data_IF_625859399608
#
_entry.id   IF_625859399608
#
_cell.length_a   1.000
_cell.length_b   1.000
_cell.length_c   1.000
_cell.angle_alpha   90.00
_cell.angle_beta   90.00
_cell.angle_gamma   90.00
#
_symmetry.space_group_name_H-M   'P 1'
#
loop_
_entity.id
_entity.type
_entity.pdbx_description
1 polymer ?
#
# COMPACT_ATOMS: atom_id res chain seq x y z
N UNK A 1 9.98 4.16 -13.05
CA UNK A 1 10.69 3.64 -12.14
C UNK A 1 10.88 2.51 -11.20
N UNK A 2 9.64 2.42 -10.74
CA UNK A 2 9.18 1.07 -10.62
C UNK A 2 9.42 -0.45 -11.07
N UNK A 3 9.02 -0.13 -12.60
CA UNK A 3 9.08 -0.95 -13.31
C UNK A 3 10.55 -1.11 -13.74
N UNK A 4 11.45 0.10 -14.05
CA UNK A 4 12.65 -0.30 -14.28
C UNK A 4 13.72 -0.85 -13.48
N UNK A 5 12.69 -0.74 -12.27
CA UNK A 5 13.82 -1.13 -11.04
C UNK A 5 13.85 -2.80 -11.03
N UNK A 6 11.90 -3.06 -11.26
CA UNK A 6 12.05 -4.52 -11.41
C UNK A 6 12.61 -5.54 -13.17
N UNK A 7 12.26 -4.42 -14.00
CA UNK A 7 13.34 -5.04 -15.26
C UNK A 7 15.13 -5.29 -14.77
N UNK A 8 15.54 -4.33 -14.24
CA UNK A 8 16.84 -4.51 -13.09
C UNK A 8 17.19 -5.62 -12.43
N UNK A 9 16.34 -6.41 -12.02
CA UNK A 9 16.33 -7.02 -10.71
C UNK A 9 16.65 -6.41 -9.51
N UNK A 10 16.68 -5.04 -9.37
CA UNK A 10 16.80 -4.12 -8.56
C UNK A 10 15.50 -4.10 -7.45
N UNK A 11 16.40 -4.25 -5.98
CA UNK A 11 14.87 -3.77 -4.99
C UNK A 11 15.15 -3.06 -4.28
N UNK A 12 16.25 -1.91 -4.40
CA UNK A 12 16.47 -0.94 -4.09
C UNK A 12 16.85 0.22 -4.50
N UNK A 13 15.66 1.35 -4.33
CA UNK A 13 15.91 2.47 -5.64
C UNK A 13 16.80 3.62 -4.65
N UNK A 14 18.05 4.12 -4.98
CA UNK A 14 18.61 5.21 -3.91
C UNK A 14 18.03 6.39 -4.74
N UNK A 15 17.56 7.64 -3.88
CA UNK A 15 16.92 8.86 -3.97
C UNK A 15 17.77 9.73 -3.58
N UNK A 16 18.14 10.95 -4.28
CA UNK A 16 18.67 12.13 -3.88
C UNK A 16 18.00 13.03 -3.13
N UNK A 17 17.35 12.44 -2.06
CA UNK A 17 16.39 13.71 -1.31
C UNK A 17 17.28 13.79 -0.12
N UNK A 18 16.85 15.28 0.02
CA UNK A 18 17.90 16.02 1.36
C UNK A 18 17.16 16.38 2.38
N UNK A 19 17.42 16.80 3.95
CA UNK A 19 16.63 17.76 4.59
C UNK A 19 16.02 18.39 3.85
N UNK A 20 16.98 19.57 3.03
CA UNK A 20 16.26 20.38 2.78
C UNK A 20 15.07 19.70 2.05
N UNK A 21 14.63 19.07 1.24
CA UNK A 21 13.72 18.77 0.77
C UNK A 21 12.78 18.44 1.80
N UNK A 22 12.56 18.09 3.25
CA UNK A 22 11.83 17.82 4.74
C UNK A 22 11.20 19.40 4.05
N UNK A 23 12.41 20.35 4.44
CA UNK A 23 11.85 21.78 5.13
C UNK A 23 10.65 22.20 3.80
N UNK A 24 11.37 22.14 2.90
CA UNK A 24 10.25 22.57 1.54
C UNK A 24 9.01 21.67 1.45
N UNK A 25 8.78 20.62 1.87
CA UNK A 25 7.39 19.73 2.00
C UNK A 25 6.89 20.51 3.51
N UNK A 26 7.33 20.85 4.53
CA UNK A 26 6.98 21.59 5.84
C UNK A 26 6.36 22.59 5.07
N UNK A 27 6.83 23.80 4.47
CA UNK A 27 6.48 24.54 3.76
C UNK A 27 5.49 24.22 2.85
N UNK A 28 5.42 23.86 2.00
CA UNK A 28 4.15 23.28 0.86
C UNK A 28 2.93 22.78 1.74
N UNK A 29 3.34 22.27 2.64
CA UNK A 29 1.73 21.91 3.33
C UNK A 29 1.49 22.28 4.57
N UNK A 30 2.38 23.52 4.69
CA UNK A 30 1.58 24.86 5.74
C UNK A 30 0.56 25.72 4.71
N UNK A 31 0.71 25.60 3.06
CA UNK A 31 -0.12 26.04 2.06
C UNK A 31 -0.81 24.98 1.64
N UNK A 32 -1.38 23.95 2.34
CA UNK A 32 -2.41 22.74 1.86
C UNK A 32 -1.75 21.96 0.82
N UNK A 33 -0.51 21.48 0.44
CA UNK A 33 -0.22 20.51 0.03
C UNK A 33 -0.55 19.29 0.51
N UNK A 34 -0.39 17.91 -0.14
CA UNK A 34 -1.05 16.84 0.57
C UNK A 34 0.54 15.99 0.38
N UNK A 35 1.85 16.55 0.54
CA UNK A 35 2.75 16.23 -0.01
C UNK A 35 3.05 14.90 1.38
N UNK A 36 3.47 13.68 1.32
CA UNK A 36 4.02 13.09 2.54
C UNK A 36 5.43 13.49 3.01
N UNK A 37 5.96 13.52 3.95
CA UNK A 37 7.43 13.40 4.75
C UNK A 37 7.97 12.49 3.63
N UNK A 38 9.46 12.77 3.36
CA UNK A 38 10.23 11.87 2.73
C UNK A 38 11.11 10.81 3.95
N UNK A 39 10.68 9.57 4.27
CA UNK A 39 11.05 8.64 4.68
C UNK A 39 12.69 8.05 4.63
N UNK A 40 13.37 7.76 5.52
CA UNK A 40 15.23 7.21 4.64
C UNK A 40 14.67 6.31 4.01
N UNK A 41 14.10 5.30 4.59
CA UNK A 41 13.73 3.88 3.71
C UNK A 41 11.99 4.01 4.12
N UNK A 42 11.38 3.32 2.41
CA UNK A 42 9.77 3.02 2.40
C UNK A 42 9.82 1.99 1.46
N UNK A 43 8.71 1.86 1.35
CA UNK A 43 8.53 0.88 0.07
C UNK A 43 7.81 1.96 -1.11
N UNK A 44 8.10 1.82 -2.29
CA UNK A 44 7.08 1.88 -3.24
C UNK A 44 6.00 2.48 -3.37
N UNK A 45 5.95 4.09 -3.92
CA UNK A 45 4.37 4.27 -3.70
C UNK A 45 3.64 3.74 -4.43
N UNK A 46 4.58 2.98 -5.81
CA UNK A 46 3.22 2.64 -7.10
C UNK A 46 3.22 1.18 -6.81
N UNK A 47 1.66 0.80 -7.03
CA UNK A 47 1.27 -0.68 -6.40
C UNK A 47 0.04 -0.58 -7.39
N UNK A 48 0.22 -2.12 -7.71
CA UNK A 48 0.96 -3.10 -7.27
C UNK A 48 2.47 -3.47 -8.22
N UNK A 49 2.49 -2.53 -9.42
CA UNK A 49 3.91 -2.61 -9.62
C UNK A 49 5.18 -2.08 -8.95
N UNK A 50 5.24 -1.55 -8.10
CA UNK A 50 6.44 -1.22 -7.17
C UNK A 50 6.62 -2.13 -5.99
N UNK A 51 5.81 -3.78 -5.92
CA UNK A 51 5.57 -4.20 -4.76
C UNK A 51 7.14 -5.00 -5.02
N UNK A 52 7.73 -5.20 -3.42
CA UNK A 52 8.97 -5.50 -2.81
C UNK A 52 10.39 -4.13 -4.08
N UNK A 53 9.58 -3.32 -3.90
CA UNK A 53 11.06 -2.60 -4.43
C UNK A 53 10.98 -1.49 -3.14
N UNK A 54 11.82 -0.96 -2.64
CA UNK A 54 11.66 0.38 -1.49
C UNK A 54 12.91 1.53 -2.05
N UNK A 55 12.34 1.93 -1.51
CA UNK A 55 13.06 3.67 -1.77
C UNK A 55 14.14 4.02 -0.85
N UNK A 56 15.33 3.98 -0.60
CA UNK A 56 16.67 4.77 0.26
C UNK A 56 16.84 5.99 -0.26
N UNK A 57 16.89 6.94 0.50
CA UNK A 57 17.10 8.04 0.91
C UNK A 57 18.53 8.22 1.67
N UNK A 58 19.64 7.84 1.30
CA UNK A 58 21.08 8.47 2.53
C UNK A 58 21.48 9.43 2.69
N UNK A 59 20.65 10.54 1.97
CA UNK A 59 21.01 11.96 1.74
C UNK A 59 20.48 12.87 3.02
N UNK A 60 19.18 11.81 3.65
CA UNK A 60 17.61 12.85 3.90
C UNK A 60 18.83 13.47 5.31
N UNK A 61 19.64 13.19 5.99
CA UNK A 61 20.35 13.81 7.29
C UNK A 61 21.16 15.34 6.88
N UNK A 62 21.45 15.64 5.76
CA UNK A 62 21.87 16.45 4.89
C UNK A 62 21.45 17.22 4.40
N UNK A 63 21.82 18.73 4.04
CA UNK A 63 21.12 19.44 3.71
C UNK A 63 22.06 20.12 2.81
N UNK A 64 21.32 20.74 1.31
CA UNK A 64 22.00 20.61 -0.01
C UNK A 64 23.42 21.55 0.19
N UNK A 65 23.55 22.63 1.13
CA UNK A 65 24.75 22.94 1.28
C UNK A 65 25.79 21.99 1.67
N UNK A 66 25.67 21.72 2.43
CA UNK A 66 26.56 20.43 3.12
C UNK A 66 26.99 19.61 2.00
N UNK A 67 25.99 19.10 1.14
CA UNK A 67 26.60 18.21 0.06
C UNK A 67 27.47 19.05 -0.80
N UNK A 68 26.73 20.36 -1.18
CA UNK A 68 27.26 21.23 -2.09
C UNK A 68 29.19 21.47 -1.74
N UNK A 69 29.18 22.06 -0.50
CA UNK A 69 30.41 22.20 0.34
C UNK A 69 31.41 20.53 0.18
N UNK A 70 30.96 19.40 0.77
CA UNK A 70 31.19 18.67 0.16
C UNK A 70 31.80 17.82 -1.27
N UNK A 71 31.19 18.34 -1.97
CA UNK A 71 31.63 18.17 -3.75
C UNK A 71 32.43 19.29 -3.69
N UNK A 72 32.42 20.96 -3.64
CA UNK A 72 33.53 21.56 -3.76
C UNK A 72 34.93 21.28 -2.92
N UNK A 73 34.77 20.60 -2.16
CA UNK A 73 36.29 19.81 -0.91
C UNK A 73 36.80 18.85 -2.02
N UNK A 74 35.51 17.79 -2.95
CA UNK A 74 36.41 16.66 -3.61
C UNK A 74 36.60 16.82 -5.34
N UNK A 75 36.71 18.47 -5.37
CA UNK A 75 37.02 19.01 -6.93
C UNK A 75 35.68 18.68 -7.76
N UNK A 76 34.75 18.32 -7.31
CA UNK A 76 33.01 17.89 -7.95
C UNK A 76 32.61 19.21 -8.62
N UNK A 77 32.10 18.91 -9.74
CA UNK A 77 31.13 20.31 -10.01
C UNK A 77 29.50 19.27 -10.13
N UNK A 78 28.60 20.81 -9.93
CA UNK A 78 26.79 20.34 -10.28
C UNK A 78 26.09 21.01 -11.02
N UNK A 79 25.41 20.44 -11.50
CA UNK A 79 24.10 21.06 -12.12
C UNK A 79 23.42 21.81 -11.61
N UNK A 80 22.93 23.18 -11.84
CA UNK A 80 21.75 24.01 -11.25
C UNK A 80 20.90 23.63 -12.11
N UNK A 81 20.14 22.89 -12.26
CA UNK A 81 18.78 22.59 -13.08
C UNK A 81 17.87 24.13 -13.05
N UNK A 82 17.79 24.62 -13.78
CA UNK A 82 16.40 26.33 -13.79
C UNK A 82 15.32 26.06 -13.49
N UNK A 83 14.51 24.59 -13.65
CA UNK A 83 13.39 24.12 -13.15
C UNK A 83 13.38 24.44 -11.83
N UNK A 84 14.07 24.38 -10.72
CA UNK A 84 14.88 24.39 -9.35
C UNK A 84 14.33 25.96 -8.86
N UNK A 85 14.41 27.18 -10.17
CA UNK A 85 14.52 28.32 -9.54
C UNK A 85 12.77 28.87 -10.10
N UNK A 86 12.18 28.13 -10.81
CA UNK A 86 11.06 29.07 -11.45
C UNK A 86 9.96 28.89 -10.61
N UNK A 87 9.18 29.90 -10.50
CA UNK A 87 8.29 30.14 -9.72
C UNK A 87 6.78 29.36 -9.34
N UNK A 88 6.68 28.62 -10.70
CA UNK A 88 5.70 27.92 -11.16
C UNK A 88 5.61 26.70 -10.36
N UNK A 89 6.44 26.27 -10.29
CA UNK A 89 6.96 24.98 -8.86
C UNK A 89 6.69 25.38 -7.30
N UNK A 90 5.83 24.67 -6.87
CA UNK A 90 5.28 24.97 -5.45
C UNK A 90 6.99 25.06 -4.75
N UNK A 91 7.31 23.54 -5.35
CA UNK A 91 9.04 23.74 -4.52
C UNK A 91 10.31 24.56 -4.73
N UNK A 92 10.29 25.57 -5.45
CA UNK A 92 11.10 26.42 -6.14
C UNK A 92 10.29 28.03 -5.31
N UNK A 93 8.99 27.88 -5.44
CA UNK A 93 8.69 29.12 -4.40
C UNK A 93 8.88 29.19 -2.63
N UNK A 94 8.53 27.76 -1.62
CA UNK A 94 9.19 26.82 -0.63
C UNK A 94 10.72 27.72 -0.45
N UNK A 95 11.51 27.30 -1.40
CA UNK A 95 12.87 27.24 -1.29
C UNK A 95 13.06 28.90 -1.48
N UNK A 96 12.48 29.50 -2.41
CA UNK A 96 12.63 31.19 -2.04
C UNK A 96 12.61 31.44 -1.34
N UNK A 97 11.35 30.95 -0.22
CA UNK A 97 10.78 31.84 1.42
C UNK A 97 11.74 31.20 1.83
N UNK A 98 12.91 30.95 1.83
CA UNK A 98 14.07 29.90 3.01
C UNK A 98 13.53 28.71 3.56
N UNK A 99 12.52 28.29 3.40
CA UNK A 99 12.24 27.29 3.87
C UNK A 99 13.41 25.86 4.16
N UNK A 100 14.50 26.27 3.28
CA UNK A 100 15.65 25.19 3.03
C UNK A 100 16.50 25.08 4.54
N UNK A 101 16.42 27.00 5.13
CA UNK A 101 17.06 26.72 6.43
C UNK A 101 16.77 26.45 7.79
N UNK A 102 15.37 26.04 7.56
CA UNK A 102 14.60 25.19 8.70
C UNK A 102 15.19 23.99 8.87
N UNK A 103 15.89 23.45 10.14
CA UNK A 103 16.07 22.49 10.72
C UNK A 103 15.36 21.08 10.12
N UNK A 104 15.26 20.17 9.93
CA UNK A 104 14.24 19.21 9.79
C UNK A 104 13.61 18.62 11.44
N UNK A 105 12.27 18.10 11.10
CA UNK A 105 11.94 17.92 12.37
C UNK A 105 12.87 16.45 12.99
N UNK A 106 13.01 16.50 14.28
CA UNK A 106 13.64 15.31 14.90
C UNK A 106 12.62 13.79 14.58
N UNK A 107 13.66 12.57 14.23
CA UNK A 107 12.50 11.42 13.73
C UNK A 107 11.97 11.21 15.23
N UNK A 108 10.46 10.98 14.82
CA UNK A 108 9.51 10.41 16.22
C UNK A 108 9.94 9.32 15.82
N UNK A 109 9.98 8.32 17.33
CA UNK A 109 10.20 7.26 17.71
C UNK A 109 8.79 6.04 17.12
N UNK A 110 9.39 5.98 16.31
CA UNK A 110 8.52 4.56 15.83
C UNK A 110 7.62 3.25 16.61
N UNK A 111 6.60 3.67 16.70
CA UNK A 111 5.88 2.53 17.87
C UNK A 111 4.87 1.65 16.90
N UNK A 112 5.25 0.68 16.27
CA UNK A 112 3.83 0.04 15.60
C UNK A 112 2.73 0.22 16.22
N UNK A 113 1.10 0.13 16.40
CA UNK A 113 0.34 -0.13 16.57
C UNK A 113 0.08 -1.56 16.61
N UNK A 114 -0.95 -2.11 17.68
CA UNK A 114 -1.49 -3.29 17.67
C UNK A 114 -2.38 -3.61 16.41
N UNK A 115 -2.08 -4.64 16.13
CA UNK A 115 -2.95 -5.20 14.80
C UNK A 115 -3.16 -6.85 14.32
N UNK A 116 -3.71 -7.08 13.69
CA UNK A 116 -3.49 -8.29 13.39
C UNK A 116 -4.16 -8.62 11.68
N UNK A 117 -4.16 -9.64 10.96
CA UNK A 117 -4.47 -9.64 9.30
C UNK A 117 -4.84 -10.38 9.26
N UNK A 118 -6.03 -11.32 9.04
CA UNK A 118 -5.79 -12.69 8.49
C UNK A 118 -5.78 -12.94 7.16
N UNK A 119 -5.57 -14.22 7.17
CA UNK A 119 -5.64 -15.11 5.62
C UNK A 119 -6.14 -14.54 4.50
N UNK A 120 -7.70 -14.06 4.85
CA UNK A 120 -8.04 -13.10 3.41
C UNK A 120 -8.00 -11.71 3.02
N UNK A 121 -7.02 -11.03 4.47
CA UNK A 121 -6.71 -9.74 4.06
C UNK A 121 -7.81 -8.76 4.76
N UNK A 122 -8.32 -9.46 5.81
CA UNK A 122 -9.03 -8.43 6.69
C UNK A 122 -7.87 -7.73 8.13
N UNK A 123 -7.99 -6.89 8.21
CA UNK A 123 -6.99 -5.99 9.14
C UNK A 123 -7.51 -5.33 10.38
N UNK A 124 -7.63 -6.05 11.46
CA UNK A 124 -7.92 -5.45 12.62
C UNK A 124 -6.83 -4.67 13.60
N UNK A 125 -7.60 -3.33 13.97
CA UNK A 125 -7.12 -2.33 14.92
C UNK A 125 -7.72 -1.88 15.99
N UNK A 126 -6.25 -1.16 17.17
CA UNK A 126 -7.70 -0.48 18.28
C UNK A 126 -8.26 0.61 17.91
N UNK A 127 -9.21 0.66 18.40
CA UNK A 127 -10.27 1.33 18.30
C UNK A 127 -9.58 3.21 18.44
N UNK A 128 -8.32 3.01 19.39
CA UNK A 128 -7.44 4.37 19.53
C UNK A 128 -6.95 4.69 18.59
N UNK A 129 -6.71 4.02 17.40
CA UNK A 129 -5.22 3.82 16.45
C UNK A 129 -5.29 5.02 15.42
N UNK A 130 -3.97 5.50 15.64
CA UNK A 130 -3.78 6.78 14.73
C UNK A 130 -3.96 7.01 13.56
N UNK A 131 -4.02 8.10 13.13
CA UNK A 131 -4.61 8.00 11.39
C UNK A 131 -4.07 7.72 10.62
N UNK A 132 -2.68 7.50 10.30
CA UNK A 132 -1.81 7.24 9.44
C UNK A 132 -1.80 6.11 9.54
N UNK A 133 -1.79 4.89 10.52
CA UNK A 133 -1.63 3.38 10.37
C UNK A 133 -2.90 3.26 10.05
N UNK A 134 -3.99 3.85 10.43
CA UNK A 134 -5.56 3.38 9.95
C UNK A 134 -5.75 3.85 8.69
N UNK A 135 -5.16 4.75 7.97
CA UNK A 135 -5.14 5.16 6.48
C UNK A 135 -4.49 4.32 5.89
N UNK A 136 -3.26 3.47 6.08
CA UNK A 136 -2.61 2.80 5.79
C UNK A 136 -3.58 1.13 5.64
N UNK A 137 -4.12 0.89 6.37
CA UNK A 137 -4.88 -0.30 7.07
C UNK A 137 -6.42 -0.40 5.85
N UNK A 138 -7.05 1.03 5.21
CA UNK A 138 -7.81 1.47 4.89
C UNK A 138 -7.20 0.93 2.79
N UNK A 139 -5.96 1.48 2.76
CA UNK A 139 -5.19 1.76 1.92
C UNK A 139 -5.14 -0.11 0.89
N UNK A 140 -4.32 -0.97 2.10
CA UNK A 140 -3.95 -2.41 2.32
C UNK A 140 -5.16 -3.02 1.77
N UNK A 141 -6.27 -3.08 2.62
CA UNK A 141 -7.41 -3.88 2.63
C UNK A 141 -8.26 -3.59 1.28
N UNK A 142 -8.28 -2.35 1.25
CA UNK A 142 -8.80 -2.03 -0.26
C UNK A 142 -8.04 -2.56 -1.77
N UNK A 143 -6.64 -2.59 -1.49
CA UNK A 143 -5.92 -2.93 -2.56
C UNK A 143 -5.91 -1.66 -3.36
N UNK A 144 -6.19 -0.38 -2.98
CA UNK A 144 -5.81 0.54 -4.08
C UNK A 144 -4.45 1.47 -4.02
N UNK A 145 -4.04 1.96 -4.57
CA UNK A 145 -3.46 2.58 -5.21
C UNK A 145 -2.55 3.87 -3.76
N UNK A 146 -3.92 4.89 -3.60
CA UNK A 146 -4.14 6.14 -2.97
C UNK A 146 -4.28 6.19 -1.26
N UNK A 147 -4.12 6.05 -0.42
CA UNK A 147 -4.35 6.16 0.70
C UNK A 147 -5.71 7.17 0.96
N UNK A 148 -6.50 6.96 1.53
CA UNK A 148 -8.03 8.53 1.91
C UNK A 148 -6.54 8.85 2.65
N UNK A 149 -7.32 10.56 2.77
CA UNK A 149 -6.63 11.53 3.36
C UNK A 149 -7.70 12.28 3.41
N UNK A 150 -7.61 13.74 4.04
CA UNK A 150 -8.04 15.18 4.76
C UNK A 150 -9.60 14.74 5.63
N UNK A 151 -10.43 15.66 5.30
CA UNK A 151 -11.22 15.34 6.43
C UNK A 151 -12.18 14.49 6.44
N UNK A 152 -12.49 13.62 5.28
CA UNK A 152 -12.87 12.25 5.14
C UNK A 152 -12.24 11.14 6.32
N UNK A 153 -10.78 11.02 6.42
CA UNK A 153 -10.15 10.70 7.43
C UNK A 153 -10.36 10.97 8.90
N UNK A 154 -10.20 12.35 9.50
CA UNK A 154 -10.39 12.93 10.04
C UNK A 154 -11.66 12.60 11.04
N UNK A 155 -12.63 12.98 10.17
CA UNK A 155 -13.88 12.68 10.95
C UNK A 155 -14.16 10.96 11.33
N UNK A 156 -13.73 10.01 10.51
CA UNK A 156 -13.33 8.40 10.44
C UNK A 156 -12.77 8.53 11.91
N UNK A 157 -11.43 9.28 11.77
CA UNK A 157 -10.72 8.85 13.28
C UNK A 157 -11.20 9.38 14.81
N UNK A 158 -12.31 10.65 14.28
CA UNK A 158 -12.92 11.35 15.25
C UNK A 158 -14.36 10.52 15.61
N UNK A 159 -15.00 9.68 15.11
CA UNK A 159 -16.19 8.67 15.33
C UNK A 159 -15.79 7.37 15.79
N UNK A 160 -14.54 6.42 15.77
CA UNK A 160 -13.66 5.62 16.30
C UNK A 160 -13.64 5.87 17.60
N UNK A 161 -13.15 7.41 17.93
CA UNK A 161 -12.96 7.58 19.12
C UNK A 161 -14.17 8.31 19.74
N UNK A 162 -15.75 8.18 19.73
CA UNK A 162 -16.97 8.73 20.42
C UNK A 162 -16.95 7.02 20.83
N UNK A 163 -16.31 5.92 20.63
CA UNK A 163 -17.14 4.21 21.79
C UNK A 163 -18.14 3.70 20.65
N UNK A 164 -18.90 4.51 20.21
CA UNK A 164 -20.16 3.69 19.01
C UNK A 164 -19.57 3.08 18.16
N UNK A 165 -20.31 2.04 18.34
CA UNK A 165 -20.02 0.83 17.33
C UNK A 165 -21.17 1.71 15.49
N UNK A 166 -20.49 1.48 14.95
CA UNK A 166 -20.98 1.79 13.38
C UNK A 166 -20.11 1.14 12.58
N UNK A 167 -20.73 1.13 11.04
CA UNK A 167 -20.40 0.28 10.04
C UNK A 167 -20.30 1.86 8.60
N UNK A 168 -19.27 1.92 8.31
CA UNK A 168 -18.53 2.72 7.07
C UNK A 168 -18.39 2.44 6.14
N UNK A 169 -17.95 3.05 4.43
CA UNK A 169 -17.25 2.80 3.64
C UNK A 169 -16.06 3.85 3.20
N UNK A 170 -15.18 3.70 3.27
CA UNK A 170 -14.17 4.95 2.64
C UNK A 170 -12.96 3.92 1.71
N UNK A 171 -12.48 4.75 0.48
CA UNK A 171 -11.39 4.36 -0.31
C UNK A 171 -11.62 3.08 -0.63
N UNK A 172 -12.77 2.05 -0.50
CA UNK A 172 -12.78 0.60 -1.54
C UNK A 172 -12.29 0.26 -0.11
N UNK A 173 -12.63 0.64 1.06
CA UNK A 173 -12.41 -0.42 2.54
C UNK A 173 -13.83 -0.37 3.04
N UNK A 174 -14.62 -1.54 3.26
CA UNK A 174 -15.26 -1.11 4.60
C UNK A 174 -15.19 -1.31 5.67
N UNK A 175 -15.04 -0.68 6.71
CA UNK A 175 -15.15 -0.53 8.00
C UNK A 175 -16.33 -0.95 9.05
N UNK A 176 -15.99 -1.57 10.25
CA UNK A 176 -16.78 -1.87 10.70
C UNK A 176 -16.50 -2.03 12.31
N UNK A 177 -16.25 -0.96 13.45
CA UNK A 177 -16.25 -0.55 14.47
C UNK A 177 -16.91 -1.31 15.53
N UNK A 178 -16.68 -2.15 16.21
CA UNK A 178 -17.22 -2.70 17.26
C UNK A 178 -16.00 -2.48 19.13
N UNK A 179 -15.69 -3.33 19.24
CA UNK A 179 -14.46 -3.34 20.25
C UNK A 179 -12.94 -2.87 19.49
N UNK A 180 -13.01 -4.00 18.85
CA UNK A 180 -12.14 -3.37 17.74
C UNK A 180 -12.47 -2.88 16.16
N UNK A 181 -11.76 -2.09 15.37
CA UNK A 181 -11.74 -1.77 14.45
C UNK A 181 -11.49 -3.12 13.04
N UNK A 182 -12.40 -3.16 12.32
CA UNK A 182 -12.08 -4.63 11.65
C UNK A 182 -12.45 -3.88 9.70
N UNK A 183 -11.21 -3.53 9.21
CA UNK A 183 -11.15 -3.03 7.97
C UNK A 183 -10.99 -4.20 6.78
N UNK A 184 -11.66 -4.39 5.63
CA UNK A 184 -12.03 -4.96 4.77
C UNK A 184 -12.51 -4.56 3.49
N UNK A 185 -12.07 -5.07 1.93
CA UNK A 185 -12.67 -4.91 1.44
C UNK A 185 -14.36 -4.65 1.05
N UNK A 186 -14.58 -3.55 0.15
CA UNK A 186 -16.31 -2.89 0.35
C UNK A 186 -16.28 -4.30 -1.16
N UNK A 187 -17.20 -4.80 -0.59
CA UNK A 187 -18.21 -5.76 -1.84
C UNK A 187 -18.86 -4.59 -3.00
N UNK A 188 -19.01 -3.56 -2.47
CA UNK A 188 -19.67 -2.46 -3.16
C UNK A 188 -19.41 -1.81 -4.60
N UNK A 189 -17.87 -2.17 -4.14
CA UNK A 189 -16.38 -1.46 -5.34
C UNK A 189 -16.86 -2.07 -6.64
N UNK A 190 -17.19 -3.58 -6.61
CA UNK A 190 -17.67 -3.83 -7.90
C UNK A 190 -19.18 -3.22 -8.69
N UNK A 191 -19.43 -2.45 -8.36
CA UNK A 191 -20.60 -1.52 -8.78
C UNK A 191 -19.72 -0.25 -9.82
N UNK A 192 -18.87 -0.20 -8.76
CA UNK A 192 -18.06 1.15 -8.94
C UNK A 192 -16.63 1.14 -10.15
N UNK A 193 -16.49 -0.24 -10.50
CA UNK A 193 -15.21 -0.70 -11.58
C UNK A 193 -14.43 -1.19 -10.84
N UNK A 194 -14.33 -1.65 -9.41
CA UNK A 194 -13.98 -1.99 -8.51
C UNK A 194 -13.54 -3.66 -8.87
N UNK A 195 -12.82 -4.41 -8.40
CA UNK A 195 -12.84 -5.62 -8.26
C UNK A 195 -12.89 -6.53 -9.50
N UNK A 196 -12.28 -5.81 -10.86
CA UNK A 196 -12.27 -6.20 -12.14
C UNK A 196 -11.87 -7.50 -12.52
N UNK A 197 -12.47 -8.23 -13.32
CA UNK A 197 -11.97 -9.70 -13.97
C UNK A 197 -11.01 -9.59 -14.49
N UNK A 198 -9.39 -10.82 -13.89
CA UNK A 198 -8.27 -10.89 -14.59
C UNK A 198 -8.45 -12.01 -15.35
N UNK A 199 -7.58 -11.96 -16.80
CA UNK A 199 -7.32 -13.35 -17.44
C UNK A 199 -5.35 -13.41 -17.63
N UNK A 200 -5.14 -14.53 -16.99
CA UNK A 200 -3.65 -14.50 -17.38
C UNK A 200 -3.61 -15.97 -17.68
N UNK A 201 -2.59 -15.97 -18.78
CA UNK A 201 -1.75 -16.86 -19.69
C UNK A 201 -1.32 -17.69 -19.14
N UNK A 202 -1.02 -19.22 -19.55
CA UNK A 202 -0.17 -20.32 -18.78
C UNK A 202 1.15 -19.58 -17.92
N UNK A 203 1.06 -20.05 -17.16
CA UNK A 203 2.67 -19.22 -16.33
C UNK A 203 2.85 -17.92 -15.74
N UNK A 204 1.52 -17.36 -16.48
CA UNK A 204 1.66 -15.67 -16.57
C UNK A 204 1.52 -15.27 -14.70
N UNK A 205 1.97 -14.10 -13.93
CA UNK A 205 1.61 -13.87 -12.95
C UNK A 205 1.24 -12.85 -12.96
N UNK A 206 0.12 -12.45 -12.34
CA UNK A 206 -0.82 -11.10 -11.94
C UNK A 206 -1.11 -10.54 -10.82
N UNK A 207 -1.34 -8.87 -10.52
CA UNK A 207 -2.18 -9.19 -9.15
C UNK A 207 -3.36 -8.47 -9.47
N UNK A 208 -4.76 -9.35 -8.53
CA UNK A 208 -6.11 -9.28 -8.77
C UNK A 208 -6.45 -8.13 -7.14
N UNK A 209 -7.12 -6.82 -7.94
CA UNK A 209 -7.66 -6.34 -7.13
C UNK A 209 -6.43 -5.73 -5.74
N UNK A 210 -5.57 -5.77 -6.41
CA UNK A 210 -4.33 -4.94 -5.60
C UNK A 210 -4.00 -5.77 -4.11
N UNK A 211 -4.88 -6.56 -4.11
CA UNK A 211 -4.44 -7.64 -2.95
C UNK A 211 -3.76 -9.42 -3.05
N UNK A 212 -4.05 -9.67 -4.24
CA UNK A 212 -3.62 -10.96 -4.13
C UNK A 212 -2.87 -11.15 -5.81
N UNK A 213 -1.84 -11.50 -5.58
CA UNK A 213 -1.14 -12.03 -6.45
C UNK A 213 -1.19 -13.59 -6.76
N UNK A 214 -1.47 -13.62 -8.32
CA UNK A 214 -1.52 -14.93 -8.66
C UNK A 214 -0.89 -15.34 -9.99
N UNK A 215 -0.20 -16.94 -9.85
CA UNK A 215 0.39 -17.25 -10.63
C UNK A 215 -0.38 -18.08 -11.72
N UNK A 216 -0.77 -18.39 -12.90
CA UNK A 216 -1.57 -19.31 -13.90
C UNK A 216 -0.47 -20.51 -13.67
N UNK A 217 -1.20 -21.74 -13.42
CA UNK A 217 -0.55 -23.03 -13.99
C UNK A 217 -0.29 -23.66 -15.43
N UNK A 218 -0.32 -24.47 -16.10
CA UNK A 218 -0.38 -24.75 -17.06
C UNK A 218 -1.34 -24.62 -18.35
N UNK A 219 -2.71 -24.40 -17.70
CA UNK A 219 -3.41 -23.57 -18.15
C UNK A 219 -3.99 -21.83 -18.33
N UNK A 220 -4.74 -21.32 -19.25
CA UNK A 220 -4.73 -19.86 -19.11
C UNK A 220 -5.85 -19.96 -17.45
N UNK A 221 -5.87 -19.04 -16.65
CA UNK A 221 -6.55 -18.84 -15.45
C UNK A 221 -7.67 -17.38 -15.40
N UNK A 222 -8.70 -17.52 -15.50
CA UNK A 222 -9.55 -16.37 -15.32
C UNK A 222 -10.15 -16.21 -13.67
N UNK A 223 -9.72 -15.05 -13.11
CA UNK A 223 -9.41 -14.62 -11.55
C UNK A 223 -10.92 -13.42 -11.35
N UNK A 224 -11.95 -13.86 -10.86
CA UNK A 224 -13.18 -13.00 -10.46
C UNK A 224 -13.49 -12.95 -9.00
N UNK A 225 -14.33 -12.16 -8.44
CA UNK A 225 -14.80 -11.83 -7.53
C UNK A 225 -15.50 -12.66 -7.36
N UNK A 226 -16.10 -13.72 -5.93
CA UNK A 226 -16.71 -14.59 -5.49
C UNK A 226 -18.27 -14.27 -5.61
N UNK A 227 -18.60 -12.80 -5.06
CA UNK A 227 -20.01 -12.39 -5.48
C UNK A 227 -21.10 -13.38 -5.51
N UNK A 228 -21.45 -13.77 -5.00
CA UNK A 228 -22.82 -15.01 -4.87
C UNK A 228 -22.80 -16.31 -5.66
N UNK A 229 -22.04 -16.38 -6.14
CA UNK A 229 -20.98 -17.75 -6.57
C UNK A 229 -20.58 -18.56 -6.07
N UNK A 230 -21.03 -18.90 -4.51
CA UNK A 230 -20.49 -19.62 -3.37
C UNK A 230 -21.38 -21.14 -4.27
N UNK A 231 -22.24 -21.53 -5.10
CA UNK A 231 -22.67 -22.69 -5.32
C UNK A 231 -21.81 -23.62 -6.25
N UNK A 232 -21.07 -23.01 -7.08
CA UNK A 232 -20.40 -23.16 -7.82
C UNK A 232 -19.08 -24.07 -7.27
N UNK A 233 -18.72 -23.36 -6.20
CA UNK A 233 -17.08 -24.52 -5.18
C UNK A 233 -17.71 -25.69 -4.70
N UNK A 234 -16.73 -26.77 -4.82
CA UNK A 234 -16.90 -27.64 -4.18
C UNK A 234 -17.16 -27.83 -2.53
N UNK A 235 -18.36 -28.67 -1.97
CA UNK A 235 -18.89 -28.40 -1.07
C UNK A 235 -18.25 -28.24 0.48
N UNK A 236 -16.54 -29.10 0.48
CA UNK A 236 -15.36 -28.72 1.38
C UNK A 236 -14.95 -27.39 1.65
N UNK A 237 -15.15 -26.05 0.18
CA UNK A 237 -14.95 -24.91 0.23
C UNK A 237 -16.10 -24.36 0.71
N UNK A 238 -17.13 -24.48 0.49
CA UNK A 238 -18.59 -23.88 0.84
C UNK A 238 -18.78 -24.15 2.10
N UNK A 239 -18.34 -25.25 2.60
CA UNK A 239 -18.45 -25.63 4.46
C UNK A 239 -17.30 -24.32 5.03
N UNK A 240 -15.50 -24.21 4.29
CA UNK A 240 -14.66 -23.34 5.02
C UNK A 240 -15.06 -21.76 4.50
N UNK A 241 -15.61 -21.33 3.83
CA UNK A 241 -16.55 -20.09 3.79
C UNK A 241 -17.28 -19.96 4.21
N UNK A 242 -18.09 -20.45 4.89
CA UNK A 242 -19.19 -20.26 6.26
C UNK A 242 -18.63 -19.84 7.26
N UNK A 243 -17.44 -20.54 7.33
CA UNK A 243 -16.83 -19.68 8.66
C UNK A 243 -16.54 -18.39 8.62
N UNK A 244 -15.91 -17.61 7.20
CA UNK A 244 -16.17 -16.57 7.16
C UNK A 244 -16.94 -15.19 6.94
N UNK A 245 -16.85 -14.28 7.62
CA UNK A 245 -17.60 -13.17 7.31
C UNK A 245 -18.54 -12.93 6.38
N UNK A 246 -19.72 -13.11 6.39
CA UNK A 246 -20.71 -12.90 5.30
C UNK A 246 -20.24 -12.09 4.25
N UNK A 247 -20.10 -10.27 4.85
CA UNK A 247 -19.76 -9.02 4.26
C UNK A 247 -17.95 -9.11 3.34
N UNK A 248 -17.40 -9.95 3.90
CA UNK A 248 -15.93 -10.66 3.43
C UNK A 248 -15.62 -11.10 2.25
N UNK A 249 -16.70 -12.30 2.23
CA UNK A 249 -16.63 -13.32 1.20
C UNK A 249 -17.25 -13.11 -0.23
N UNK A 250 -18.01 -11.67 -0.30
CA UNK A 250 -18.37 -11.63 -1.93
C UNK A 250 -16.86 -10.96 -2.55
N UNK A 251 -15.99 -10.36 -1.80
CA UNK A 251 -14.47 -9.85 -2.35
C UNK A 251 -13.71 -10.61 -2.47
N UNK A 252 -13.76 -12.12 -2.00
CA UNK A 252 -12.48 -13.15 -2.21
C UNK A 252 -12.40 -13.48 -3.83
N UNK A 253 -11.32 -14.13 -3.76
CA UNK A 253 -10.85 -14.47 -5.69
C UNK A 253 -11.79 -15.48 -5.97
N UNK A 254 -11.92 -15.90 -6.45
CA UNK A 254 -12.46 -16.89 -7.31
C UNK A 254 -11.58 -17.40 -8.86
N UNK A 255 -10.62 -18.29 -8.52
CA UNK A 255 -10.26 -18.95 -9.65
C UNK A 255 -11.01 -20.21 -10.79
N UNK A 256 -10.74 -19.74 -12.00
CA UNK A 256 -11.10 -21.03 -13.17
C UNK A 256 -10.45 -21.07 -14.17
N UNK A 257 -9.88 -21.95 -13.95
CA UNK A 257 -9.26 -22.75 -15.03
C UNK A 257 -9.91 -23.41 -16.01
N UNK A 258 -9.97 -23.45 -17.26
CA UNK A 258 -10.37 -23.95 -18.35
C UNK A 258 -10.00 -25.28 -18.27
N UNK A 259 -11.94 -26.05 -18.19
CA UNK A 259 -12.28 -26.98 -17.94
C UNK A 259 -12.11 -27.92 -16.71
N UNK A 260 -11.51 -26.73 -15.62
CA UNK A 260 -11.65 -27.19 -14.26
C UNK A 260 -12.69 -26.69 -13.26
N UNK A 261 -12.64 -27.05 -12.31
CA UNK A 261 -13.46 -26.70 -11.05
C UNK A 261 -13.20 -25.46 -10.61
N UNK A 262 -14.30 -24.22 -10.54
CA UNK A 262 -13.94 -23.17 -9.31
C UNK A 262 -13.07 -23.66 -8.28
N UNK A 263 -12.40 -22.53 -8.13
CA UNK A 263 -11.59 -23.13 -6.17
C UNK A 263 -11.67 -21.25 -6.04
N UNK A 264 -11.31 -21.59 -4.54
CA UNK A 264 -10.99 -19.86 -3.87
C UNK A 264 -9.96 -20.44 -3.05
N UNK A 265 -9.12 -19.69 -3.63
CA UNK A 265 -7.72 -19.82 -3.52
C UNK A 265 -7.26 -19.01 -1.50
N UNK A 266 -8.42 -18.31 -0.90
CA UNK A 266 -8.11 -17.64 0.41
C UNK A 266 -8.93 -18.40 1.31
N UNK A 267 -9.01 -19.70 1.14
CA UNK A 267 -9.41 -20.80 2.34
C UNK A 267 -8.65 -21.88 2.35
N UNK A 268 -7.20 -21.43 1.49
CA UNK A 268 -5.76 -22.67 1.54
C UNK A 268 -4.51 -21.92 2.69
N UNK A 269 -4.84 -20.96 3.35
CA UNK A 269 -4.12 -19.95 3.27
C UNK A 269 -3.34 -19.01 2.30
N UNK A 270 -2.31 -18.38 3.32
CA UNK A 270 -1.47 -17.22 2.87
C UNK A 270 -0.31 -17.06 1.06
N UNK A 271 -0.18 -18.96 1.16
CA UNK A 271 0.57 -18.64 0.05
C UNK A 271 0.13 -20.22 0.06
N UNK A 272 -0.79 -20.35 -1.04
CA UNK A 272 -1.42 -21.35 -2.04
C UNK A 272 -0.42 -22.03 -3.08
N UNK A 273 -0.02 -23.49 -2.89
CA UNK A 273 0.71 -23.83 -4.25
C UNK A 273 -0.68 -24.54 -5.01
N UNK A 274 -1.44 -24.42 -5.42
CA UNK A 274 -2.39 -25.32 -5.96
C UNK A 274 -1.94 -26.59 -7.06
N UNK A 275 -2.99 -27.81 -7.05
CA UNK A 275 -2.87 -28.71 -8.16
C UNK A 275 -3.24 -27.78 -9.20
N UNK A 276 -1.74 -28.43 -10.22
CA UNK A 276 -1.69 -27.62 -11.55
C UNK A 276 -0.95 -26.92 -11.48
N UNK A 277 -0.79 -26.25 -10.63
CA UNK A 277 1.33 -25.17 -10.67
C UNK A 277 0.43 -23.70 -10.27
N UNK A 278 -1.23 -23.67 -10.09
CA UNK A 278 -1.73 -22.13 -9.68
C UNK A 278 -1.04 -22.23 -8.32
N UNK A 279 -0.59 -20.81 -8.29
CA UNK A 279 0.22 -20.32 -6.81
C UNK A 279 -0.77 -18.96 -6.66
N UNK A 280 -1.16 -18.62 -5.35
CA UNK A 280 -1.69 -17.78 -5.00
C UNK A 280 -1.10 -17.13 -3.73
N UNK A 281 -1.00 -15.90 -3.90
CA UNK A 281 -0.81 -15.01 -2.39
C UNK A 281 -1.04 -13.72 -1.97
N UNK A 282 -1.46 -13.71 -0.66
CA UNK A 282 -2.40 -12.38 0.09
C UNK A 282 -0.92 -11.61 -0.01
N UNK A 283 -1.26 -10.14 -0.41
CA UNK A 283 -0.15 -9.40 -0.73
C UNK A 283 -0.62 -8.06 1.03
N UNK A 284 -1.97 -8.50 1.56
CA UNK A 284 -2.33 -7.46 2.44
C UNK A 284 -1.53 -7.35 4.06
N UNK A 285 -1.22 -8.44 3.95
CA UNK A 285 -0.19 -8.02 5.19
C UNK A 285 1.10 -7.92 5.03
N UNK A 286 1.59 -7.96 4.22
CA UNK A 286 3.38 -7.22 3.80
C UNK A 286 3.06 -6.07 2.91
N UNK A 287 2.22 -5.88 2.57
CA UNK A 287 1.81 -4.33 2.24
C UNK A 287 1.50 -3.82 3.52
N UNK A 288 0.24 -3.77 4.01
CA UNK A 288 0.31 -3.35 5.98
C UNK A 288 1.65 -3.11 6.47
N UNK A 289 1.88 -4.20 6.58
CA UNK A 289 3.80 -4.06 7.56
C UNK A 289 4.42 -2.99 7.06
N UNK A 290 4.97 -2.90 5.45
CA UNK A 290 5.81 -1.75 4.67
C UNK A 290 4.71 -0.42 5.02
N UNK A 291 3.13 -0.43 4.76
CA UNK A 291 3.02 0.94 4.71
C UNK A 291 3.29 1.75 6.51
N UNK A 292 2.92 1.08 7.40
CA UNK A 292 3.03 1.28 8.80
C UNK A 292 4.33 1.44 8.95
N UNK A 293 6.03 0.99 8.35
CA UNK A 293 6.78 1.33 8.54
C UNK A 293 7.72 -0.42 9.69
N UNK A 294 6.88 -1.26 8.93
CA UNK A 294 7.53 -2.65 10.60
C UNK A 294 8.84 -3.31 9.32
N UNK A 295 8.70 -3.01 7.96
CA UNK A 295 9.47 -3.24 7.01
C UNK A 295 10.75 -2.06 6.90
N UNK A 296 11.47 -1.65 8.08
CA UNK A 296 12.68 -0.39 7.46
C UNK A 296 13.70 -1.26 6.52
N UNK A 297 13.50 -2.31 6.03
CA UNK A 297 15.12 -3.13 5.63
C UNK A 297 14.36 -3.85 4.39
N UNK A 298 14.69 -4.72 3.53
CA UNK A 298 14.33 -5.28 2.50
C UNK A 298 14.90 -6.79 3.59
N UNK A 299 14.46 -7.85 3.65
CA UNK A 299 14.40 -9.26 4.45
C UNK A 299 15.06 -9.69 3.43
N UNK A 300 16.67 -10.05 3.94
CA UNK A 300 17.23 -11.00 2.93
C UNK A 300 16.74 -12.29 3.50
N UNK A 301 16.38 -12.90 2.52
CA UNK A 301 15.87 -14.27 2.02
C UNK A 301 17.52 -14.82 2.40
#
# INVERSE_FOLDING_TARGET
MAEAARAAGARVVLLGHTASDIAEGVAMRAEGSTVSDPREWAPSPVWPEGRGVFLLRPLLALTRGEIRTALARAGETWLDDPANVDPRYARARARAAGAAEIAPPSARPFAPPRFDVDAIGTIRLPRDVAAAPLAAALLCAAGTERPPRGQRLSRLVRQLRSGEAFAATLAGARIEAGEDVVVRRDAGETARGGLAPLALAPGETGVWDGRWEITAGDQPLRIEPLKGRMAALVPGDRARLSAIAASARPTLPLLTAEGGAPRCPALDGPDLAAEGGVRARALVLDRFKAAIGLFDQECVT
#
